data_IF_723692622559
#
_entry.id   IF_723692622559
#
_cell.length_a   1.000
_cell.length_b   1.000
_cell.length_c   1.000
_cell.angle_alpha   90.00
_cell.angle_beta   90.00
_cell.angle_gamma   90.00
#
_symmetry.space_group_name_H-M   'P 1'
#
loop_
_entity.id
_entity.type
_entity.pdbx_description
1 polymer ?
#
# COMPACT_ATOMS: atom_id res chain seq x y z
N UNK A 1 -2.05 4.54 -2.98
CA UNK A 1 -2.17 3.10 -2.82
C UNK A 1 -0.60 2.29 -2.55
N UNK A 2 -0.46 1.79 -1.69
CA UNK A 2 0.59 1.09 -1.22
C UNK A 2 0.07 -0.39 -0.86
N UNK A 3 0.30 -1.42 -1.58
CA UNK A 3 -0.11 -2.54 -1.59
C UNK A 3 1.29 -3.41 -1.37
N UNK A 4 1.10 -4.55 -0.42
CA UNK A 4 2.48 -5.37 0.06
C UNK A 4 3.46 -5.98 -0.91
N UNK A 5 3.53 -5.68 -2.11
CA UNK A 5 4.03 -6.02 -2.99
C UNK A 5 4.47 -7.91 -2.68
N UNK A 6 3.99 -8.41 -1.83
CA UNK A 6 4.22 -9.75 -1.54
C UNK A 6 4.27 -10.81 -3.22
N UNK A 7 5.40 -11.22 -3.10
CA UNK A 7 5.69 -12.53 -4.36
C UNK A 7 4.54 -13.60 -4.21
N UNK A 8 4.01 -14.68 -5.06
CA UNK A 8 3.38 -15.40 -4.92
C UNK A 8 2.09 -15.23 -4.77
N UNK A 9 0.76 -16.07 -4.82
CA UNK A 9 -0.41 -16.46 -4.54
C UNK A 9 -0.76 -15.10 -4.02
N UNK A 10 -0.88 -14.87 -2.69
CA UNK A 10 -1.28 -14.08 -1.75
C UNK A 10 -0.99 -12.19 -2.28
N UNK A 11 -0.54 -12.08 -2.74
CA UNK A 11 0.12 -10.88 -3.05
C UNK A 11 -0.48 -10.35 -4.74
N UNK A 12 -0.31 -11.99 -5.28
CA UNK A 12 -1.61 -11.72 -6.51
C UNK A 12 -2.77 -11.97 -6.32
N UNK A 13 -3.30 -12.42 -5.50
CA UNK A 13 -4.69 -11.86 -4.51
C UNK A 13 -4.70 -10.54 -4.50
N UNK A 14 -4.26 -9.92 -3.44
CA UNK A 14 -4.53 -8.55 -3.17
C UNK A 14 -4.46 -7.55 -4.13
N UNK A 15 -3.70 -7.85 -5.32
CA UNK A 15 -3.38 -7.13 -6.27
C UNK A 15 -4.89 -7.00 -7.32
N UNK A 16 -5.30 -8.22 -7.54
CA UNK A 16 -6.81 -8.48 -8.18
C UNK A 16 -7.73 -7.74 -7.09
N UNK A 17 -7.70 -8.28 -6.07
CA UNK A 17 -8.62 -7.75 -5.17
C UNK A 17 -8.81 -6.25 -4.63
N UNK A 18 -7.62 -5.11 -5.23
CA UNK A 18 -7.33 -3.96 -5.32
C UNK A 18 -8.10 -3.26 -6.85
N UNK A 19 -7.40 -4.26 -8.12
CA UNK A 19 -8.04 -4.10 -8.97
C UNK A 19 -9.84 -4.09 -9.29
N UNK A 20 -10.67 -5.13 -8.38
CA UNK A 20 -11.50 -5.31 -8.93
C UNK A 20 -12.41 -4.00 -8.05
N UNK A 21 -11.56 -3.64 -6.79
CA UNK A 21 -12.36 -2.68 -5.89
C UNK A 21 -11.97 -1.19 -6.34
N UNK A 22 -10.94 -1.01 -6.94
CA UNK A 22 -10.51 0.54 -7.37
C UNK A 22 -11.28 0.56 -8.94
N UNK A 23 -11.79 -0.85 -9.58
CA UNK A 23 -12.09 -0.38 -11.06
C UNK A 23 -11.32 0.12 -11.85
N UNK A 24 -11.72 1.02 -12.53
CA UNK A 24 -10.92 1.77 -13.94
C UNK A 24 -9.92 2.95 -12.66
N UNK A 25 -10.36 2.82 -11.52
CA UNK A 25 -9.50 4.40 -11.30
C UNK A 25 -7.97 3.91 -10.93
N UNK A 26 -7.09 4.89 -11.18
CA UNK A 26 -5.69 4.53 -11.42
C UNK A 26 -4.65 5.77 -9.90
N UNK A 27 -5.20 5.13 -8.69
CA UNK A 27 -4.24 6.01 -7.74
C UNK A 27 -3.06 5.62 -7.76
N UNK A 28 -2.03 6.58 -7.94
CA UNK A 28 -1.00 6.74 -7.74
C UNK A 28 -0.08 5.72 -6.93
N UNK A 29 0.71 4.77 -7.45
CA UNK A 29 1.42 3.79 -6.01
C UNK A 29 2.67 4.03 -6.12
N UNK A 30 2.65 3.75 -4.10
CA UNK A 30 3.50 3.83 -3.71
C UNK A 30 4.38 2.03 -3.42
N UNK A 31 5.48 2.18 -4.48
CA UNK A 31 6.12 0.84 -4.47
C UNK A 31 7.30 0.64 -3.40
N UNK A 32 6.63 0.60 -1.85
CA UNK A 32 7.95 1.00 -0.97
C UNK A 32 8.79 -0.33 -0.70
N UNK A 33 8.57 -1.76 -1.32
CA UNK A 33 9.42 -3.08 -1.73
C UNK A 33 10.20 -2.95 -2.83
N UNK A 34 9.82 -1.80 -3.69
CA UNK A 34 10.91 -1.53 -4.68
C UNK A 34 11.93 -1.00 -4.51
N UNK A 35 12.00 0.09 -3.23
CA UNK A 35 13.14 0.46 -2.56
C UNK A 35 13.98 0.00 -1.66
N UNK A 36 13.22 -0.84 -0.29
CA UNK A 36 13.98 -2.01 0.35
C UNK A 36 13.50 -3.07 0.71
N UNK A 37 12.87 -3.44 -0.22
CA UNK A 37 12.61 -4.81 -0.35
C UNK A 37 11.47 -5.41 0.21
N UNK A 38 11.83 -6.97 0.79
CA UNK A 38 10.20 -7.48 1.74
C UNK A 38 10.60 -7.14 3.02
N UNK A 39 10.25 -6.30 3.71
CA UNK A 39 10.39 -6.68 5.35
C UNK A 39 10.05 -7.37 6.34
N UNK A 40 8.97 -8.15 5.68
CA UNK A 40 8.07 -8.97 6.47
C UNK A 40 7.51 -8.06 7.73
N UNK A 41 7.04 -8.66 8.58
CA UNK A 41 6.39 -7.92 9.52
C UNK A 41 6.49 -6.50 9.73
N UNK A 42 7.04 -5.54 9.31
CA UNK A 42 7.28 -4.56 9.11
C UNK A 42 7.10 -4.07 8.07
N UNK A 43 6.46 -4.65 7.20
CA UNK A 43 5.82 -3.95 5.65
C UNK A 43 5.21 -2.79 5.33
N UNK A 44 4.06 -3.15 6.59
CA UNK A 44 3.16 -2.66 6.95
C UNK A 44 3.48 -1.12 7.41
N UNK A 45 4.22 -0.96 8.58
CA UNK A 45 5.07 0.50 8.92
C UNK A 45 5.57 1.21 8.18
N UNK A 46 6.39 0.40 7.16
CA UNK A 46 7.14 1.11 6.10
C UNK A 46 6.34 1.77 4.88
N UNK A 47 5.00 1.25 4.63
CA UNK A 47 4.37 1.40 3.70
C UNK A 47 3.43 2.95 3.82
N UNK A 48 3.03 2.65 5.44
CA UNK A 48 2.54 3.98 6.58
C UNK A 48 3.44 4.75 5.81
N UNK A 49 4.74 4.57 6.33
CA UNK A 49 5.59 5.72 6.48
C UNK A 49 6.40 6.47 5.44
N UNK A 50 5.72 5.62 4.17
CA UNK A 50 6.40 6.15 3.02
C UNK A 50 5.26 7.04 2.43
N UNK A 51 3.79 6.81 2.42
CA UNK A 51 2.72 7.47 2.14
C UNK A 51 2.71 8.75 2.84
N UNK A 52 3.02 8.97 4.28
CA UNK A 52 3.13 9.84 5.45
C UNK A 52 4.58 10.90 4.73
N UNK A 53 5.76 10.39 4.27
CA UNK A 53 6.71 11.10 3.42
C UNK A 53 6.61 11.77 2.22
N UNK A 54 5.68 10.83 1.10
CA UNK A 54 5.10 11.48 0.14
C UNK A 54 4.34 12.63 0.21
N UNK A 55 3.01 12.89 1.45
CA UNK A 55 2.50 13.40 1.79
C UNK A 55 3.15 14.94 2.58
N UNK A 56 4.67 14.92 3.28
CA UNK A 56 5.12 16.00 3.74
C UNK A 56 5.81 16.53 2.35
N UNK A 57 6.16 15.46 1.31
CA UNK A 57 7.03 16.26 0.47
C UNK A 57 6.28 16.71 -0.79
N UNK A 58 4.64 16.61 -0.63
CA UNK A 58 3.51 17.56 -1.30
C UNK A 58 3.20 17.00 -2.40
N UNK A 59 3.39 15.23 -2.53
CA UNK A 59 3.17 14.30 -4.03
C UNK A 59 1.96 13.56 -3.47
N UNK A 60 1.46 13.97 -2.50
CA UNK A 60 -0.16 13.83 -2.11
C UNK A 60 -1.06 14.86 -1.80
N UNK A 61 -2.15 15.06 -2.27
CA UNK A 61 -2.27 16.40 -1.78
C UNK A 61 -3.20 16.11 -0.77
N UNK A 62 -3.23 17.37 0.35
CA UNK A 62 -3.93 17.43 1.67
C UNK A 62 -5.87 17.42 1.45
N UNK A 63 -5.97 16.13 2.00
CA UNK A 63 -7.60 15.97 2.56
C UNK A 63 -7.66 14.85 1.34
N UNK A 64 -6.73 14.28 0.55
CA UNK A 64 -6.95 13.12 0.25
C UNK A 64 -6.66 11.71 0.92
N UNK A 65 -7.34 10.79 0.48
CA UNK A 65 -7.69 9.55 0.56
C UNK A 65 -6.01 8.55 0.20
N UNK A 66 -5.30 7.87 1.11
CA UNK A 66 -4.32 6.92 1.02
C UNK A 66 -4.73 5.98 1.75
N UNK A 67 -4.82 4.76 0.95
CA UNK A 67 -5.16 3.69 1.12
C UNK A 67 -3.52 2.30 1.06
N UNK A 68 -3.30 1.74 1.86
CA UNK A 68 -2.37 0.99 2.66
C UNK A 68 -3.01 -0.41 2.63
N UNK A 69 -2.86 -0.96 2.04
CA UNK A 69 -3.07 -2.97 2.07
C UNK A 69 -1.61 -3.68 2.75
N UNK A 70 -1.98 -5.03 3.44
CA UNK A 70 -0.94 -5.69 3.14
C UNK A 70 -1.54 -6.82 3.51
N UNK A 71 -0.73 -7.93 3.12
CA UNK A 71 -0.81 -9.40 2.77
C UNK A 71 0.45 -9.93 3.84
N UNK A 72 0.04 -11.22 4.63
CA UNK A 72 1.35 -11.63 5.17
C UNK A 72 1.02 -13.50 4.60
N UNK A 73 2.07 -13.81 4.63
CA UNK A 73 2.03 -15.41 4.20
C UNK A 73 1.58 -16.35 4.76
N UNK A 74 0.93 -16.14 6.25
CA UNK A 74 -0.11 -16.94 6.96
C UNK A 74 -1.42 -16.33 6.97
N UNK A 75 -1.48 -15.88 5.65
CA UNK A 75 -3.42 -15.39 4.99
C UNK A 75 -3.84 -14.31 5.83
N UNK A 76 -2.67 -13.61 6.56
CA UNK A 76 -3.40 -12.19 7.64
C UNK A 76 -3.24 -11.39 6.67
N UNK A 77 -4.29 -10.81 6.31
CA UNK A 77 -4.83 -9.56 5.70
C UNK A 77 -4.92 -8.09 6.22
N UNK A 78 -4.23 -7.32 5.94
CA UNK A 78 -4.34 -5.75 6.98
C UNK A 78 -4.94 -4.77 5.73
N UNK A 79 -5.81 -3.79 5.89
CA UNK A 79 -6.12 -2.59 5.40
C UNK A 79 -6.05 -1.14 6.40
N UNK A 80 -5.81 -0.29 5.83
CA UNK A 80 -5.79 1.35 6.44
C UNK A 80 -6.28 2.50 5.35
N UNK A 81 -7.27 3.29 5.69
CA UNK A 81 -7.14 3.96 5.03
C UNK A 81 -7.14 5.60 5.83
N UNK A 82 -6.17 6.44 5.23
CA UNK A 82 -5.51 7.53 5.76
C UNK A 82 -6.26 8.75 4.75
N UNK A 83 -6.59 9.69 6.05
CA UNK A 83 -6.57 11.26 4.92
C UNK A 83 -5.20 11.68 5.27
N UNK A 84 -4.50 11.97 4.57
CA UNK A 84 -3.66 12.85 4.87
C UNK A 84 -3.66 14.81 4.73
N UNK A 85 -3.41 15.45 5.63
CA UNK A 85 -3.31 16.99 6.06
C UNK A 85 -2.21 17.48 5.53
#
# INVERSE_FOLDING_TARGET
LADSQAPGAEGEAERAALADVLGGHQPPRVATADAIGDTCAASAAFQIAAVLALAERGEIAPGSPALVTTVDRDGVVGAALLRIR
#
